data_IF_996475286195
#
_entry.id   IF_996475286195
#
_cell.length_a   1.000
_cell.length_b   1.000
_cell.length_c   1.000
_cell.angle_alpha   90.00
_cell.angle_beta   90.00
_cell.angle_gamma   90.00
#
_symmetry.space_group_name_H-M   'P 1'
#
loop_
_entity.id
_entity.type
_entity.pdbx_description
1 polymer ?
#
# COMPACT_ATOMS: atom_id res chain seq x y z
N UNK A 1 -5.79 -46.66 -24.83
CA UNK A 1 -6.29 -45.59 -24.26
C UNK A 1 -5.45 -44.18 -23.97
N UNK A 2 -6.02 -42.75 -25.03
CA UNK A 2 -5.27 -41.92 -24.46
C UNK A 2 -6.01 -40.92 -23.42
N UNK A 3 -5.78 -39.80 -23.10
CA UNK A 3 -5.78 -39.16 -21.69
C UNK A 3 -6.55 -38.25 -22.96
N UNK A 4 -7.88 -38.16 -22.91
CA UNK A 4 -8.09 -36.65 -23.64
C UNK A 4 -8.13 -34.97 -23.03
N UNK A 5 -6.95 -34.65 -23.06
CA UNK A 5 -6.83 -32.98 -23.30
C UNK A 5 -8.07 -32.47 -22.71
N UNK A 6 -8.06 -31.87 -21.65
CA UNK A 6 -9.16 -30.83 -21.02
C UNK A 6 -8.61 -29.60 -22.11
N UNK A 7 -10.02 -29.46 -23.18
CA UNK A 7 -9.51 -28.17 -23.49
C UNK A 7 -10.14 -26.96 -22.31
N UNK A 8 -9.51 -26.12 -22.30
CA UNK A 8 -9.49 -24.64 -21.28
C UNK A 8 -11.01 -24.10 -21.34
N UNK A 9 -11.56 -24.35 -20.63
CA UNK A 9 -13.01 -23.40 -20.85
C UNK A 9 -12.64 -22.15 -21.09
N UNK A 10 -13.25 -21.84 -22.23
CA UNK A 10 -13.70 -20.58 -22.73
C UNK A 10 -14.65 -19.50 -22.13
N UNK A 11 -14.26 -18.70 -21.11
CA UNK A 11 -14.61 -17.64 -19.89
C UNK A 11 -15.74 -16.90 -21.08
N UNK A 12 -17.08 -17.75 -21.27
CA UNK A 12 -18.35 -17.38 -21.43
C UNK A 12 -18.65 -16.06 -20.79
N UNK A 13 -18.47 -14.94 -21.66
CA UNK A 13 -19.71 -13.77 -21.50
C UNK A 13 -20.86 -14.07 -21.43
N UNK A 14 -20.91 -14.29 -20.31
CA UNK A 14 -22.53 -14.06 -19.49
C UNK A 14 -23.35 -12.84 -19.75
N UNK A 15 -24.20 -12.10 -20.11
CA UNK A 15 -25.06 -11.36 -20.59
C UNK A 15 -24.67 -10.27 -20.13
N UNK A 16 -24.63 -10.51 -18.56
CA UNK A 16 -24.28 -9.21 -17.60
C UNK A 16 -23.26 -8.74 -17.79
N UNK A 17 -21.91 -9.59 -17.95
CA UNK A 17 -20.81 -8.98 -18.56
C UNK A 17 -21.28 -7.99 -19.69
N UNK A 18 -21.38 -8.84 -20.48
CA UNK A 18 -21.85 -8.06 -21.90
C UNK A 18 -22.48 -6.56 -21.50
N UNK A 19 -23.39 -6.50 -20.69
CA UNK A 19 -24.12 -4.99 -20.58
C UNK A 19 -23.33 -4.11 -19.69
N UNK A 20 -22.15 -4.86 -18.61
CA UNK A 20 -21.26 -4.16 -17.81
C UNK A 20 -19.96 -3.45 -18.75
N UNK A 21 -19.84 -3.77 -19.73
CA UNK A 21 -18.55 -3.55 -21.05
C UNK A 21 -17.39 -3.91 -20.54
N UNK A 22 -17.30 -5.45 -19.43
CA UNK A 22 -16.64 -5.68 -18.97
C UNK A 22 -15.99 -6.66 -20.29
N UNK A 23 -14.40 -6.38 -20.59
CA UNK A 23 -13.24 -7.10 -21.74
C UNK A 23 -13.53 -8.92 -21.21
N UNK A 24 -12.95 -9.37 -22.68
CA UNK A 24 -13.21 -11.08 -22.42
C UNK A 24 -11.92 -11.09 -21.26
N UNK A 25 -11.73 -12.17 -20.74
CA UNK A 25 -10.78 -12.48 -19.75
C UNK A 25 -10.19 -10.62 -18.54
N UNK A 26 -11.01 -10.19 -18.40
CA UNK A 26 -11.17 -9.08 -17.27
C UNK A 26 -11.93 -9.74 -16.21
N UNK A 27 -11.87 -9.51 -14.90
CA UNK A 27 -12.34 -10.01 -13.93
C UNK A 27 -12.36 -8.65 -13.11
N UNK A 28 -12.64 -8.50 -11.94
CA UNK A 28 -12.35 -8.26 -9.95
C UNK A 28 -12.00 -8.85 -9.32
N UNK A 29 -10.92 -8.65 -8.65
CA UNK A 29 -10.54 -9.35 -7.10
C UNK A 29 -10.19 -7.79 -6.24
N UNK A 30 -11.24 -8.26 -5.34
CA UNK A 30 -10.73 -6.97 -4.43
C UNK A 30 -11.05 -5.64 -4.91
N UNK A 31 -12.00 -5.56 -5.79
CA UNK A 31 -12.34 -4.61 -6.74
C UNK A 31 -11.27 -4.00 -7.73
N UNK A 32 -10.16 -4.72 -7.75
CA UNK A 32 -9.03 -4.16 -9.13
C UNK A 32 -9.27 -4.66 -9.53
N UNK A 33 -8.83 -4.67 -11.00
CA UNK A 33 -9.11 -5.43 -12.28
C UNK A 33 -7.90 -5.99 -12.60
N UNK A 34 -8.28 -7.67 -12.54
CA UNK A 34 -7.61 -8.63 -12.63
C UNK A 34 -7.73 -8.67 -14.27
N UNK A 35 -6.57 -8.82 -14.82
CA UNK A 35 -5.73 -9.41 -16.09
C UNK A 35 -5.54 -11.03 -15.98
N UNK A 36 -6.34 -11.80 -16.49
CA UNK A 36 -6.31 -13.28 -16.13
C UNK A 36 -5.01 -13.94 -17.06
N UNK A 37 -4.66 -13.06 -18.03
CA UNK A 37 -3.90 -13.80 -19.07
C UNK A 37 -2.28 -13.78 -18.51
N UNK A 38 -2.46 -12.36 -17.97
CA UNK A 38 -1.00 -11.98 -17.16
C UNK A 38 -0.88 -12.41 -15.82
N UNK A 39 -2.01 -12.53 -15.03
CA UNK A 39 -2.05 -12.86 -13.91
C UNK A 39 -1.93 -11.55 -12.88
N UNK A 40 -2.30 -10.41 -13.07
CA UNK A 40 -1.85 -9.05 -12.87
C UNK A 40 -3.15 -8.23 -12.70
N UNK A 41 -3.04 -7.30 -11.32
CA UNK A 41 -3.75 -6.78 -10.66
C UNK A 41 -3.34 -5.00 -10.90
N UNK A 42 -4.25 -4.50 -11.52
CA UNK A 42 -4.23 -3.43 -11.44
C UNK A 42 -4.90 -1.96 -10.94
N UNK A 43 -3.80 -1.34 -10.48
CA UNK A 43 -4.41 0.03 -9.50
C UNK A 43 -4.41 1.75 -10.39
N UNK A 44 -5.42 1.93 -11.17
CA UNK A 44 -5.80 2.90 -11.83
C UNK A 44 -5.84 4.03 -11.24
N UNK A 45 -4.95 4.92 -11.89
CA UNK A 45 -5.60 6.59 -11.22
C UNK A 45 -6.29 7.29 -12.08
N UNK A 46 -7.34 8.51 -11.45
CA UNK A 46 -7.98 8.98 -12.10
C UNK A 46 -6.98 10.25 -13.07
N UNK A 47 -7.76 9.60 -14.33
CA UNK A 47 -7.07 10.92 -14.99
C UNK A 47 -7.64 12.04 -15.38
N UNK A 48 -6.73 13.09 -15.97
CA UNK A 48 -7.54 14.45 -16.06
C UNK A 48 -7.92 14.05 -17.23
N UNK A 49 -9.72 14.00 -17.90
CA UNK A 49 -10.20 14.04 -19.16
C UNK A 49 -9.78 14.72 -20.16
N UNK A 50 -9.27 13.86 -20.63
CA UNK A 50 -8.65 14.34 -22.48
C UNK A 50 -9.58 15.54 -23.05
N UNK A 51 -11.18 15.47 -23.03
CA UNK A 51 -12.03 16.30 -23.52
C UNK A 51 -12.10 17.13 -22.21
N UNK A 52 -11.47 18.32 -21.84
CA UNK A 52 -11.79 19.49 -20.98
C UNK A 52 -13.25 19.65 -21.41
N UNK A 53 -14.17 19.53 -20.60
CA UNK A 53 -15.23 20.65 -20.90
C UNK A 53 -15.14 22.17 -20.96
N UNK A 54 -15.79 22.71 -21.21
CA UNK A 54 -15.56 23.93 -20.96
C UNK A 54 -15.45 24.68 -19.46
N UNK A 55 -16.27 23.98 -18.52
CA UNK A 55 -16.73 23.68 -17.17
C UNK A 55 -15.34 23.62 -16.63
N UNK A 56 -14.82 22.33 -17.08
CA UNK A 56 -13.59 22.06 -16.03
C UNK A 56 -12.43 22.06 -16.11
N UNK A 57 -12.04 22.98 -17.44
CA UNK A 57 -11.22 23.82 -17.63
C UNK A 57 -10.91 25.76 -16.92
N UNK A 58 -12.47 25.91 -16.69
CA UNK A 58 -12.47 27.10 -16.10
C UNK A 58 -12.85 27.02 -14.63
N UNK A 59 -12.70 25.63 -13.97
CA UNK A 59 -13.33 25.45 -12.27
C UNK A 59 -11.64 25.11 -11.96
N UNK A 60 -11.43 25.89 -11.17
CA UNK A 60 -10.02 26.04 -9.94
C UNK A 60 -10.88 24.89 -9.38
N UNK A 61 -9.68 24.08 -8.88
CA UNK A 61 -9.68 22.79 -8.05
C UNK A 61 -10.38 23.58 -6.52
N UNK A 62 -11.01 22.89 -5.98
CA UNK A 62 -11.88 23.62 -4.51
C UNK A 62 -11.24 21.91 -3.29
N UNK A 63 -11.38 22.19 -2.34
CA UNK A 63 -11.40 21.48 -1.65
C UNK A 63 -12.02 19.76 -1.53
N UNK A 64 -13.23 20.52 -1.72
CA UNK A 64 -13.91 19.03 -2.47
C UNK A 64 -13.37 18.60 -3.10
N UNK A 65 -13.29 18.73 -4.38
CA UNK A 65 -12.91 17.93 -5.74
C UNK A 65 -11.26 17.18 -5.31
N UNK A 66 -10.55 18.47 -4.98
CA UNK A 66 -9.01 17.32 -4.20
C UNK A 66 -9.46 16.05 -3.16
N UNK A 67 -10.31 16.45 -2.67
CA UNK A 67 -10.33 15.20 -1.51
C UNK A 67 -11.22 13.65 -2.67
N UNK A 68 -12.47 14.22 -3.67
CA UNK A 68 -12.81 13.79 -4.10
C UNK A 68 -11.77 12.70 -4.97
N UNK A 69 -11.16 13.42 -5.81
CA UNK A 69 -9.97 12.86 -6.76
C UNK A 69 -9.03 11.86 -6.31
N UNK A 70 -8.56 12.27 -4.51
CA UNK A 70 -7.53 11.61 -3.75
C UNK A 70 -8.58 10.23 -3.40
N UNK A 71 -10.03 10.46 -3.33
CA UNK A 71 -11.03 9.19 -3.14
C UNK A 71 -11.17 8.38 -3.98
N UNK A 72 -10.80 8.84 -5.76
CA UNK A 72 -11.09 7.70 -6.73
C UNK A 72 -9.55 7.10 -6.77
N UNK A 73 -8.51 6.54 -6.22
CA UNK A 73 -7.46 6.14 -5.98
C UNK A 73 -7.75 4.83 -5.04
N UNK A 74 -8.30 4.10 -6.03
CA UNK A 74 -8.71 2.81 -5.12
C UNK A 74 -7.29 1.87 -4.91
N UNK A 75 -6.72 1.27 -3.60
CA UNK A 75 -5.77 1.23 -3.78
C UNK A 75 -5.65 -0.33 -2.33
N UNK A 76 -6.40 -1.37 -2.00
CA UNK A 76 -6.60 -2.11 -1.04
C UNK A 76 -5.27 -2.39 -0.89
N UNK A 77 -4.88 -2.80 -1.54
CA UNK A 77 -3.23 -3.57 -0.74
C UNK A 77 -1.89 -2.56 -0.84
N UNK A 78 -2.07 -1.24 -0.85
CA UNK A 78 -1.71 -0.14 -0.77
C UNK A 78 0.04 -0.19 -1.39
N UNK A 79 -0.37 -0.19 -3.07
CA UNK A 79 0.67 -0.59 -3.96
C UNK A 79 1.20 0.75 -3.88
N UNK A 80 0.31 1.94 -4.03
CA UNK A 80 0.90 2.85 -4.50
C UNK A 80 0.54 4.00 -3.40
N UNK A 81 0.59 3.81 -2.17
CA UNK A 81 0.94 4.01 -1.24
C UNK A 81 1.64 5.32 -0.84
N UNK A 82 2.73 5.32 -1.21
CA UNK A 82 3.74 6.17 -1.42
C UNK A 82 2.99 7.98 -1.92
N UNK A 83 2.70 7.34 -3.26
CA UNK A 83 2.04 8.62 -4.14
C UNK A 83 1.03 8.83 -3.47
N UNK A 84 -0.58 8.57 -3.12
CA UNK A 84 -1.28 8.50 -2.60
C UNK A 84 -0.83 9.62 -1.15
N UNK A 85 -0.10 9.05 -0.24
CA UNK A 85 0.95 9.93 0.77
C UNK A 85 1.00 11.62 0.50
N UNK A 86 1.51 12.01 -1.02
CA UNK A 86 1.84 12.77 -1.45
C UNK A 86 0.96 13.78 -1.70
N UNK A 87 -0.11 12.97 -2.07
CA UNK A 87 -1.73 13.69 -2.69
C UNK A 87 -2.51 14.22 -1.05
N UNK A 88 -2.60 12.83 0.02
CA UNK A 88 -2.70 13.67 1.05
C UNK A 88 -2.19 14.56 1.43
N UNK A 89 -0.64 15.08 1.96
CA UNK A 89 0.27 15.76 1.89
C UNK A 89 -0.36 17.56 1.40
N UNK A 90 -0.76 17.47 0.12
CA UNK A 90 -1.07 18.73 -0.40
C UNK A 90 -2.76 18.84 0.10
N UNK A 91 -2.86 17.80 0.09
CA UNK A 91 -5.01 17.77 1.03
C UNK A 91 -4.48 18.50 2.44
N UNK A 92 -3.54 17.88 3.38
CA UNK A 92 -3.62 18.11 4.43
C UNK A 92 -2.86 19.76 4.51
N UNK A 93 -2.66 20.51 3.87
CA UNK A 93 -1.73 21.80 3.57
C UNK A 93 -2.79 22.97 3.08
N UNK A 94 -3.84 22.12 2.50
CA UNK A 94 -5.18 22.67 1.85
C UNK A 94 -6.41 23.16 3.34
N UNK A 95 -6.18 21.96 3.98
CA UNK A 95 -7.27 21.92 4.82
C UNK A 95 -7.22 23.32 6.28
N UNK A 96 -5.48 22.88 6.13
CA UNK A 96 -4.75 24.29 7.37
C UNK A 96 -5.32 25.67 6.64
N UNK A 97 -5.35 26.13 5.61
CA UNK A 97 -5.67 27.14 5.41
C UNK A 97 -7.44 27.56 5.30
N UNK A 98 -7.76 26.59 5.97
CA UNK A 98 -9.57 27.21 6.74
C UNK A 98 -10.14 27.41 5.84
N UNK A 99 -10.24 27.31 4.40
CA UNK A 99 -11.05 27.90 3.35
C UNK A 99 -11.91 27.19 3.38
N UNK A 100 -13.39 27.68 3.06
CA UNK A 100 -14.64 26.61 2.55
C UNK A 100 -14.23 25.89 1.57
N UNK A 101 -15.18 24.34 1.97
CA UNK A 101 -15.38 23.43 0.65
C UNK A 101 -15.44 23.90 -0.57
N UNK A 102 -15.96 24.98 -1.41
CA UNK A 102 -16.38 24.91 -2.65
C UNK A 102 -15.50 26.44 -2.55
N UNK A 103 -14.88 26.76 -2.03
CA UNK A 103 -14.15 27.86 -2.26
C UNK A 103 -12.76 27.55 -3.05
N UNK A 104 -12.26 28.13 -4.35
CA UNK A 104 -10.62 27.95 -4.95
C UNK A 104 -9.64 28.04 -4.24
N UNK A 105 -8.92 26.73 -4.24
CA UNK A 105 -7.68 26.82 -3.33
C UNK A 105 -6.80 27.98 -3.64
N UNK A 106 -5.96 27.97 -2.73
CA UNK A 106 -5.14 29.27 -2.82
C UNK A 106 -3.78 28.41 -4.24
N UNK A 107 -3.34 29.62 -4.75
CA UNK A 107 -2.37 29.70 -6.52
C UNK A 107 -1.32 28.79 -6.12
N UNK A 108 -0.63 28.74 -5.62
CA UNK A 108 0.67 28.09 -4.48
C UNK A 108 0.04 26.55 -4.70
N UNK A 109 -1.18 26.40 -3.78
CA UNK A 109 -1.57 25.00 -3.60
C UNK A 109 -2.48 24.11 -5.15
N UNK A 110 -2.81 25.49 -5.28
CA UNK A 110 -3.27 24.73 -7.17
C UNK A 110 -2.12 24.17 -8.01
N UNK A 111 -1.01 24.86 -8.35
CA UNK A 111 0.08 24.29 -8.66
C UNK A 111 0.63 23.08 -8.30
N UNK A 112 1.02 23.31 -7.39
CA UNK A 112 1.18 21.98 -6.60
C UNK A 112 -0.09 20.85 -6.53
N UNK A 113 -1.01 20.76 -6.76
CA UNK A 113 -1.64 19.95 -6.44
C UNK A 113 -1.90 19.67 -8.06
N UNK A 114 -1.87 20.26 -9.39
CA UNK A 114 -1.68 20.00 -10.87
C UNK A 114 -0.81 19.56 -10.99
N UNK A 115 0.70 19.66 -10.43
CA UNK A 115 1.94 18.87 -10.88
C UNK A 115 1.80 17.63 -10.12
N UNK A 116 1.29 17.30 -9.18
CA UNK A 116 1.54 16.22 -8.65
C UNK A 116 0.57 15.23 -9.65
N UNK A 117 -1.21 15.73 -9.91
CA UNK A 117 -2.22 15.10 -10.73
C UNK A 117 -1.60 15.02 -12.10
N UNK A 118 -0.82 15.78 -12.98
CA UNK A 118 -0.01 15.43 -13.62
C UNK A 118 0.83 14.53 -13.92
N UNK A 119 1.21 14.22 -13.21
CA UNK A 119 2.70 12.78 -12.73
C UNK A 119 2.19 11.90 -11.86
N UNK A 120 1.02 11.60 -12.22
CA UNK A 120 0.16 10.66 -11.93
C UNK A 120 0.72 9.20 -13.12
N UNK A 121 0.61 7.97 -13.09
CA UNK A 121 0.87 7.53 -14.19
C UNK A 121 -0.59 7.35 -14.53
N UNK A 122 -1.59 6.33 -15.29
CA UNK A 122 -2.37 6.03 -16.16
C UNK A 122 -2.91 4.72 -14.98
N UNK A 123 -1.90 3.84 -14.94
CA UNK A 123 -2.10 2.69 -13.62
C UNK A 123 -0.95 2.17 -13.18
N UNK A 124 -0.75 1.51 -12.18
CA UNK A 124 0.06 0.29 -11.68
C UNK A 124 0.01 -1.02 -11.63
N UNK A 125 0.70 -1.42 -12.34
CA UNK A 125 0.37 -3.41 -12.76
C UNK A 125 1.52 -4.03 -11.66
N UNK A 126 0.63 -4.77 -11.12
CA UNK A 126 1.09 -5.44 -9.87
C UNK A 126 1.00 -7.21 -10.11
N UNK A 127 1.84 -8.03 -10.17
CA UNK A 127 2.16 -9.59 -10.38
C UNK A 127 0.61 -9.93 -9.01
N UNK A 128 -0.39 -10.81 -9.36
CA UNK A 128 -1.16 -10.80 -8.30
C UNK A 128 -0.64 -12.57 -7.33
N UNK A 129 0.13 -13.22 -8.00
CA UNK A 129 0.34 -14.45 -7.22
C UNK A 129 1.83 -13.77 -6.63
N UNK A 130 2.04 -14.14 -5.57
CA UNK A 130 3.00 -14.44 -4.48
C UNK A 130 4.62 -15.34 -4.93
N UNK A 131 3.52 -16.43 -5.51
CA UNK A 131 4.40 -17.32 -6.25
C UNK A 131 4.88 -17.22 -7.55
N UNK A 132 6.20 -17.25 -8.40
CA UNK A 132 6.38 -17.29 -9.32
C UNK A 132 6.56 -18.76 -10.24
N UNK A 133 6.52 -19.79 -9.90
CA UNK A 133 6.89 -21.21 -10.08
C UNK A 133 5.24 -21.98 -10.05
N UNK A 134 4.94 -22.67 -10.72
CA UNK A 134 3.79 -23.64 -10.71
C UNK A 134 4.04 -24.57 -10.27
N UNK A 135 4.85 -24.80 -8.96
CA UNK A 135 4.99 -25.90 -8.13
C UNK A 135 4.55 -25.53 -6.54
N UNK A 136 4.40 -26.67 -5.51
CA UNK A 136 4.40 -26.92 -4.37
C UNK A 136 5.43 -25.70 -2.83
N UNK A 137 4.80 -25.06 -2.48
CA UNK A 137 5.30 -23.91 -1.60
C UNK A 137 5.67 -25.03 -0.27
N UNK A 138 7.45 -24.55 -0.15
CA UNK A 138 7.98 -25.39 0.91
C UNK A 138 7.83 -24.82 2.23
N UNK A 139 8.23 -23.45 2.06
CA UNK A 139 7.82 -22.70 3.44
C UNK A 139 7.27 -20.86 2.92
N UNK A 140 6.52 -20.48 3.97
CA UNK A 140 6.00 -18.68 3.81
C UNK A 140 6.78 -18.14 4.99
N UNK A 141 7.62 -17.33 4.69
CA UNK A 141 8.10 -16.08 5.47
C UNK A 141 7.98 -14.80 5.29
N UNK A 142 7.42 -13.96 6.50
CA UNK A 142 6.70 -12.99 6.60
C UNK A 142 8.02 -11.38 7.04
N UNK A 143 8.32 -10.37 5.94
CA UNK A 143 8.79 -9.28 6.23
C UNK A 143 8.07 -8.38 5.98
N UNK A 144 8.12 -7.96 7.86
CA UNK A 144 7.39 -6.64 7.97
C UNK A 144 8.41 -5.10 8.53
N UNK A 145 7.96 -4.36 7.44
CA UNK A 145 8.73 -3.04 7.57
C UNK A 145 8.09 -2.07 8.27
N UNK A 146 8.43 -1.06 9.23
CA UNK A 146 8.32 -0.04 9.50
C UNK A 146 8.95 1.43 9.32
N UNK A 147 8.44 2.52 9.23
CA UNK A 147 9.17 3.49 9.28
C UNK A 147 8.32 4.89 8.92
N UNK A 148 9.14 6.06 9.41
CA UNK A 148 8.54 7.20 9.54
C UNK A 148 9.38 8.42 9.41
N UNK A 149 8.42 9.32 8.98
CA UNK A 149 9.27 10.63 8.69
C UNK A 149 8.36 11.99 8.95
N UNK A 150 8.66 12.96 9.14
CA UNK A 150 8.07 14.29 9.25
C UNK A 150 6.32 14.09 8.44
N UNK A 151 6.28 13.79 7.24
CA UNK A 151 5.60 13.32 6.19
C UNK A 151 4.56 12.55 6.58
N UNK A 152 4.58 11.38 6.92
CA UNK A 152 4.10 10.23 7.25
C UNK A 152 4.48 9.02 7.61
N UNK A 153 3.99 8.00 8.43
CA UNK A 153 4.21 7.11 8.91
C UNK A 153 3.72 5.64 8.24
N UNK A 154 4.52 4.88 7.55
CA UNK A 154 4.43 3.57 6.88
C UNK A 154 4.64 2.25 7.28
N UNK A 155 4.01 1.33 7.04
CA UNK A 155 4.11 -0.11 7.17
C UNK A 155 4.21 -0.63 5.77
N UNK A 156 5.05 -1.66 5.23
CA UNK A 156 4.87 -2.56 4.32
C UNK A 156 4.98 -4.10 4.55
N UNK A 157 4.24 -5.04 4.26
CA UNK A 157 4.56 -6.45 4.23
C UNK A 157 4.80 -7.43 3.21
N UNK A 158 5.84 -8.26 3.14
CA UNK A 158 6.42 -8.89 2.03
C UNK A 158 6.17 -10.36 2.49
N UNK A 159 6.08 -11.23 1.42
CA UNK A 159 6.03 -12.76 1.46
C UNK A 159 7.38 -12.74 0.49
N UNK A 160 8.30 -13.86 1.29
CA UNK A 160 9.20 -14.42 0.79
C UNK A 160 8.67 -15.86 0.91
N UNK A 161 8.71 -16.52 -0.60
CA UNK A 161 7.74 -18.03 -0.55
C UNK A 161 9.10 -18.64 -1.67
N UNK A 162 9.56 -19.96 -0.67
CA UNK A 162 10.55 -20.71 -1.21
C UNK A 162 9.56 -21.91 -2.04
N UNK A 163 9.89 -22.10 -2.82
CA UNK A 163 9.46 -23.63 -3.67
C UNK A 163 10.77 -24.40 -4.30
N UNK A 164 10.80 -25.01 -4.61
CA UNK A 164 12.06 -26.18 -5.25
C UNK A 164 13.16 -25.38 -6.36
N UNK A 165 12.47 -24.66 -7.53
CA UNK A 165 13.04 -23.83 -8.39
C UNK A 165 13.49 -22.61 -8.17
N UNK A 166 13.37 -22.07 -6.63
CA UNK A 166 13.93 -20.97 -6.13
C UNK A 166 12.81 -19.72 -5.38
N UNK A 167 13.17 -18.85 -4.78
CA UNK A 167 12.71 -17.84 -3.94
C UNK A 167 12.06 -16.58 -4.53
N UNK A 168 10.69 -16.40 -4.42
CA UNK A 168 10.04 -15.01 -4.43
C UNK A 168 10.10 -14.59 -3.50
N UNK A 169 10.26 -12.77 -3.96
CA UNK A 169 10.14 -11.83 -2.78
C UNK A 169 8.76 -11.17 -3.44
N UNK A 170 7.90 -11.25 -2.70
CA UNK A 170 6.38 -9.51 -2.82
C UNK A 170 6.01 -9.17 -2.41
N UNK A 171 5.97 -7.89 -2.52
CA UNK A 171 5.07 -7.02 -1.86
C UNK A 171 3.72 -7.46 -1.63
N UNK A 172 3.09 -8.01 -0.30
CA UNK A 172 1.88 -8.52 0.27
C UNK A 172 0.74 -7.26 0.14
N UNK A 173 1.18 -6.59 1.33
CA UNK A 173 0.15 -5.37 1.57
C UNK A 173 0.99 -4.10 2.27
N UNK A 174 0.52 -3.02 1.67
CA UNK A 174 1.47 -1.52 2.83
C UNK A 174 -0.04 -1.08 2.83
N UNK A 175 0.87 0.00 3.77
CA UNK A 175 -0.13 1.20 4.36
C UNK A 175 0.77 2.43 4.95
N UNK A 176 -0.07 3.48 4.00
CA UNK A 176 0.62 4.70 4.84
C UNK A 176 -0.15 5.69 5.09
N UNK A 177 0.27 6.56 6.41
CA UNK A 177 -0.95 7.72 6.97
C UNK A 177 0.05 8.81 7.35
N UNK A 178 -0.59 9.73 7.37
CA UNK A 178 0.00 11.10 7.93
C UNK A 178 0.85 10.98 8.62
N UNK A 179 2.01 11.77 9.20
CA UNK A 179 2.35 11.76 10.85
C UNK A 179 1.23 12.81 11.15
N UNK A 180 1.18 12.24 12.60
CA UNK A 180 0.35 13.52 13.39
C UNK A 180 1.07 14.25 13.70
N UNK A 181 0.94 15.94 13.59
CA UNK A 181 1.83 17.32 13.56
C UNK A 181 2.54 16.77 15.74
N UNK A 182 3.07 17.65 15.97
CA UNK A 182 3.77 17.55 17.15
C UNK A 182 4.01 16.12 17.70
N UNK A 183 4.49 15.36 16.78
CA UNK A 183 5.39 14.08 17.55
C UNK A 183 6.52 14.02 17.39
N UNK A 184 7.13 13.48 17.95
CA UNK A 184 8.83 13.36 17.95
C UNK A 184 8.62 11.72 17.32
N UNK A 185 10.08 11.91 16.13
CA UNK A 185 9.99 10.86 15.19
C UNK A 185 9.99 9.49 15.78
N UNK A 186 10.99 9.13 16.69
CA UNK A 186 10.86 8.04 17.50
C UNK A 186 9.65 7.54 17.88
N UNK A 187 8.71 8.32 18.38
CA UNK A 187 6.98 8.27 18.76
C UNK A 187 6.35 7.30 17.37
N UNK A 188 6.51 8.58 16.34
CA UNK A 188 6.00 8.31 14.80
C UNK A 188 6.75 6.33 14.85
N UNK A 189 7.63 6.37 14.76
CA UNK A 189 8.69 4.61 14.22
C UNK A 189 7.82 3.70 14.98
N UNK A 190 7.48 4.23 16.34
CA UNK A 190 6.59 3.17 17.11
C UNK A 190 5.84 3.26 16.66
N UNK A 191 4.88 4.20 16.24
CA UNK A 191 3.27 4.43 15.83
C UNK A 191 3.76 3.04 14.17
N UNK A 192 4.81 3.34 13.23
CA UNK A 192 5.20 2.30 12.05
C UNK A 192 5.01 0.70 12.81
N UNK A 193 5.50 0.71 13.86
CA UNK A 193 6.06 -0.40 14.17
C UNK A 193 4.69 -0.98 14.47
N UNK A 194 3.51 -0.40 15.68
CA UNK A 194 2.52 -1.13 15.41
C UNK A 194 1.57 -1.52 14.27
N UNK A 195 1.72 -0.74 13.33
CA UNK A 195 1.46 -0.50 11.92
C UNK A 195 1.24 -2.09 11.15
N UNK A 196 3.09 -2.29 11.43
CA UNK A 196 3.56 -2.98 10.85
C UNK A 196 3.28 -4.67 11.34
N UNK A 197 3.23 -4.30 12.54
CA UNK A 197 2.73 -5.68 13.73
C UNK A 197 1.08 -6.25 13.08
N UNK A 198 0.24 -5.24 13.16
CA UNK A 198 -1.28 -5.27 12.79
C UNK A 198 -1.22 -5.89 11.52
N UNK A 199 -0.72 -5.23 10.02
CA UNK A 199 -0.65 -5.53 9.32
C UNK A 199 -0.02 -7.06 8.76
N UNK A 200 1.14 -7.00 9.64
CA UNK A 200 1.78 -8.86 9.77
C UNK A 200 0.58 -9.72 10.07
N UNK A 201 -0.03 -9.62 11.33
CA UNK A 201 -1.51 -10.26 11.68
C UNK A 201 -2.38 -10.64 11.32
N UNK A 202 -2.87 -9.45 10.16
CA UNK A 202 -3.99 -9.51 9.21
C UNK A 202 -3.16 -10.61 8.05
N UNK A 203 -2.14 -10.40 7.52
CA UNK A 203 -1.74 -11.29 6.54
C UNK A 203 -1.57 -12.43 6.59
N UNK A 204 -1.01 -12.85 8.12
CA UNK A 204 -0.39 -14.19 8.73
C UNK A 204 -1.68 -14.58 8.46
N UNK A 205 -2.90 -14.18 9.27
CA UNK A 205 -4.46 -14.59 9.32
C UNK A 205 -4.80 -15.16 8.00
N UNK A 206 -4.62 -14.13 6.77
CA UNK A 206 -5.34 -14.69 5.55
C UNK A 206 -4.11 -16.12 5.07
N UNK A 207 -2.74 -16.36 5.17
CA UNK A 207 -2.18 -17.33 4.64
C UNK A 207 -2.36 -18.41 5.49
N UNK A 208 -2.86 -18.41 6.67
CA UNK A 208 -2.99 -19.43 7.08
C UNK A 208 -3.79 -20.36 6.90
N UNK A 209 -4.94 -19.71 6.79
CA UNK A 209 -6.23 -20.45 6.06
C UNK A 209 -5.71 -21.60 4.62
N UNK A 210 -4.59 -21.35 4.48
CA UNK A 210 -3.96 -22.71 3.56
C UNK A 210 -2.60 -22.89 3.54
N UNK A 211 -1.57 -22.17 4.47
CA UNK A 211 -0.53 -22.48 4.03
C UNK A 211 0.10 -22.38 5.72
N UNK A 212 1.07 -23.01 5.74
CA UNK A 212 2.17 -22.85 6.83
C UNK A 212 3.23 -21.47 6.59
N UNK A 213 2.80 -20.34 7.66
CA UNK A 213 4.18 -19.42 7.54
C UNK A 213 5.03 -19.70 8.96
N UNK A 214 5.98 -20.18 8.41
CA UNK A 214 7.73 -20.28 8.88
C UNK A 214 8.26 -19.72 10.00
N UNK A 215 8.42 -18.76 9.20
CA UNK A 215 8.90 -17.37 10.26
C UNK A 215 8.08 -16.10 10.47
N UNK A 216 8.25 -15.27 11.36
CA UNK A 216 7.75 -13.78 10.94
C UNK A 216 8.77 -12.77 11.16
N UNK A 217 9.68 -12.21 10.61
CA UNK A 217 10.29 -11.01 10.82
C UNK A 217 10.00 -9.09 10.85
N UNK A 218 10.35 -8.28 11.47
CA UNK A 218 10.04 -6.94 11.62
C UNK A 218 11.18 -6.26 11.73
N UNK A 219 11.24 -5.29 10.86
CA UNK A 219 12.50 -4.32 10.89
C UNK A 219 12.07 -3.00 10.80
N UNK A 220 12.98 -2.21 11.55
CA UNK A 220 13.01 -0.64 11.95
C UNK A 220 14.32 0.03 11.22
N UNK A 221 14.28 1.37 10.99
CA UNK A 221 15.81 1.81 11.31
C UNK A 221 16.01 2.38 12.48
N UNK A 222 15.41 2.52 13.17
CA UNK A 222 14.75 3.21 14.48
C UNK A 222 15.46 2.46 15.55
N UNK A 223 16.63 2.61 16.04
CA UNK A 223 17.19 1.79 17.00
C UNK A 223 16.43 2.62 18.57
N UNK A 224 15.98 3.38 18.85
CA UNK A 224 15.38 4.07 19.89
C UNK A 224 13.78 3.07 20.11
N UNK A 225 13.16 2.91 19.22
CA UNK A 225 11.58 2.53 18.84
C UNK A 225 12.07 0.64 19.48
N UNK A 226 13.32 0.13 18.54
CA UNK A 226 14.12 -1.03 18.79
C UNK A 226 13.85 -1.55 20.25
N UNK A 227 14.61 -0.81 20.93
CA UNK A 227 14.84 -0.38 22.23
C UNK A 227 13.90 -0.68 23.08
N UNK A 228 12.85 0.12 23.10
CA UNK A 228 11.44 0.24 23.57
C UNK A 228 10.74 -1.15 23.21
N UNK A 229 10.66 -1.37 22.35
CA UNK A 229 10.17 -2.74 21.79
C UNK A 229 10.90 -3.94 22.27
N UNK A 230 11.83 -4.09 22.65
CA UNK A 230 12.45 -5.28 23.03
C UNK A 230 13.06 -4.95 24.67
N UNK A 231 12.83 -3.97 25.21
CA UNK A 231 13.19 -3.65 26.75
C UNK A 231 12.10 -3.95 27.60
N UNK A 232 12.83 -4.04 28.73
CA UNK A 232 11.93 -4.23 29.73
C UNK A 232 11.28 -2.44 30.75
N UNK A 233 11.62 -1.33 30.02
CA UNK A 233 11.27 -0.33 30.59
C UNK A 233 9.92 0.40 30.92
N UNK A 234 10.45 1.06 31.95
CA UNK A 234 8.96 1.76 32.52
C UNK A 234 8.49 2.95 31.13
N UNK A 235 7.67 2.95 30.81
CA UNK A 235 7.49 3.80 29.51
C UNK A 235 6.33 4.74 30.12
N UNK A 236 6.22 6.20 29.44
CA UNK A 236 4.94 7.16 29.54
C UNK A 236 3.69 6.48 28.87
N UNK A 237 2.39 6.32 28.84
CA UNK A 237 1.37 5.85 28.39
C UNK A 237 1.26 5.72 26.97
N UNK A 238 1.97 6.80 26.47
CA UNK A 238 2.48 6.76 24.50
C UNK A 238 2.48 5.54 23.92
N UNK A 239 3.71 5.32 24.72
CA UNK A 239 4.73 4.80 24.53
C UNK A 239 4.67 3.02 25.20
N UNK A 240 4.01 3.02 26.21
CA UNK A 240 3.55 1.99 26.89
C UNK A 240 2.49 1.32 26.19
N UNK A 241 1.30 1.62 25.78
CA UNK A 241 0.66 1.11 25.33
C UNK A 241 0.99 0.79 23.98
N UNK A 242 1.63 1.16 23.00
CA UNK A 242 2.10 0.48 22.14
C UNK A 242 2.66 -0.45 21.94
N UNK A 243 3.49 -0.14 23.09
CA UNK A 243 5.04 -1.44 23.15
C UNK A 243 4.07 -2.79 23.68
N UNK A 244 3.06 -2.62 24.71
CA UNK A 244 2.37 -3.69 25.03
C UNK A 244 1.37 -4.41 23.88
N UNK A 245 1.00 -3.47 22.98
CA UNK A 245 0.23 -4.39 21.88
C UNK A 245 1.16 -4.32 20.70
N UNK A 246 2.85 -4.06 20.52
CA UNK A 246 3.24 -5.15 19.42
C UNK A 246 3.67 -6.34 20.30
N UNK A 247 4.31 -6.33 21.68
CA UNK A 247 4.60 -7.17 22.09
C UNK A 247 3.81 -8.40 22.90
N UNK A 248 2.19 -8.14 22.58
CA UNK A 248 1.15 -9.21 22.26
C UNK A 248 2.00 -10.43 21.41
N UNK A 249 2.47 -9.80 20.26
CA UNK A 249 2.45 -10.95 19.01
C UNK A 249 3.99 -11.78 19.07
N UNK A 250 4.38 -12.54 20.16
CA UNK A 250 5.55 -12.50 20.69
C UNK A 250 6.27 -13.81 19.46
N UNK A 251 5.25 -13.85 18.29
CA UNK A 251 6.09 -15.11 16.93
C UNK A 251 6.53 -13.59 16.21
N UNK A 252 6.37 -12.36 16.75
CA UNK A 252 7.16 -11.19 15.36
C UNK A 252 9.06 -11.50 16.05
N UNK A 253 9.76 -11.45 15.32
CA UNK A 253 11.09 -11.50 15.66
C UNK A 253 11.34 -9.76 14.72
N UNK A 254 11.99 -8.89 16.03
CA UNK A 254 12.14 -7.73 15.51
C UNK A 254 14.00 -7.19 15.49
N UNK A 255 14.23 -6.94 14.04
CA UNK A 255 15.46 -6.03 13.85
C UNK A 255 15.31 -5.21 13.29
N UNK A 256 16.95 -4.57 13.50
CA UNK A 256 17.46 -3.28 13.05
C UNK A 256 17.56 -4.08 11.54
N UNK A 257 17.69 -2.25 10.34
CA UNK A 257 17.82 -2.52 9.18
C UNK A 257 18.74 -0.47 8.80
N UNK A 258 19.34 -0.99 8.00
CA UNK A 258 19.58 0.51 7.67
C UNK A 258 18.76 1.22 7.00
N UNK A 259 18.73 2.33 7.14
CA UNK A 259 17.43 3.11 6.50
C UNK A 259 17.47 3.01 5.19
N UNK A 260 18.94 2.98 4.43
CA UNK A 260 18.91 3.00 2.73
C UNK A 260 18.43 1.62 2.27
N UNK A 261 18.17 0.42 3.57
CA UNK A 261 17.74 -0.44 3.22
C UNK A 261 16.06 -0.78 3.83
N UNK A 262 15.61 0.40 4.05
CA UNK A 262 14.11 -0.24 4.77
C UNK A 262 13.28 0.42 3.77
N UNK A 263 12.36 -1.00 3.61
CA UNK A 263 11.72 -1.04 2.27
C UNK A 263 10.61 0.07 2.37
N UNK A 264 9.82 0.69 3.82
CA UNK A 264 8.72 1.51 4.00
C UNK A 264 9.39 2.67 4.19
N UNK A 265 10.71 3.07 3.38
CA UNK A 265 10.79 4.35 3.71
C UNK A 265 10.62 5.37 2.83
N UNK A 266 10.27 5.03 1.27
CA UNK A 266 9.45 5.52 0.34
C UNK A 266 7.97 5.83 0.74
N UNK A 267 6.99 4.79 1.26
CA UNK A 267 6.14 5.30 2.20
C UNK A 267 5.75 5.99 3.12
N UNK A 268 6.80 6.40 3.47
CA UNK A 268 6.91 7.54 4.73
C UNK A 268 7.24 8.79 4.27
N UNK A 269 8.03 9.27 3.32
CA UNK A 269 8.52 10.16 3.11
C UNK A 269 7.50 10.57 1.90
N UNK A 270 6.77 9.82 0.87
CA UNK A 270 6.01 9.65 -0.39
C UNK A 270 6.28 10.10 -1.22
N UNK A 271 5.98 9.94 -2.73
CA UNK A 271 6.87 10.34 -3.58
C UNK A 271 6.19 9.10 -5.06
N UNK A 272 6.72 9.47 -5.90
CA UNK A 272 6.49 8.47 -7.40
C UNK A 272 6.86 7.23 -6.67
N UNK A 273 5.64 5.81 -7.38
CA UNK A 273 6.05 4.89 -7.15
C UNK A 273 6.02 3.88 -8.59
N UNK A 274 7.19 3.48 -8.98
CA UNK A 274 7.42 3.21 -10.42
C UNK A 274 7.01 1.86 -10.11
N UNK A 275 6.84 0.58 -11.68
CA UNK A 275 6.03 -0.70 -11.76
C UNK A 275 8.12 -1.47 -11.61
N UNK A 276 9.21 -0.52 -11.12
CA UNK A 276 10.58 -1.16 -11.00
C UNK A 276 10.84 -1.49 -9.44
N UNK A 277 10.41 -0.55 -8.81
CA UNK A 277 10.19 -0.10 -7.64
C UNK A 277 9.44 -1.19 -6.60
N UNK A 278 7.77 -2.12 -7.16
CA UNK A 278 7.40 -3.37 -7.13
C UNK A 278 7.60 -4.85 -7.39
#
# INVERSE_FOLDING_TARGET
MEPKGEVPEQDETTFAKQQLGAKVNESKILGLSWDKQNDTLKVVFPQVSSEPTKRSVLANPTKRSVLANLAKIYDPLGVVSPTTLTGKLIYRDICDHKIAWDAPIPRQLRERWQRWENSLPSDVVVPRSTVRFQEPIQSITLHGFGDASANGVCAAVYAVVSQESGTTQRLVAAKARLAKRNTTIPRLDLVSAHMATNLISNVKKALTVGFLVAEIHAWLDSSVALHWIQGGGEYKQFVSNRVHKIQAHRDIIWHHVPTTENSADLGSRGGSVTNAEL
#
